data_IF_495515059876
#
_entry.id   IF_495515059876
#
_cell.length_a   1.000
_cell.length_b   1.000
_cell.length_c   1.000
_cell.angle_alpha   90.00
_cell.angle_beta   90.00
_cell.angle_gamma   90.00
#
_symmetry.space_group_name_H-M   'P 1'
#
loop_
_entity.id
_entity.type
_entity.pdbx_description
1 polymer ?
#
# COMPACT_ATOMS: atom_id res chain seq x y z
N UNK A 1 64.38 -52.60 -12.69
CA UNK A 1 63.00 -52.75 -11.96
C UNK A 1 63.38 -51.61 -11.08
N UNK A 2 64.45 -50.67 -11.05
CA UNK A 2 64.66 -49.19 -10.27
C UNK A 2 64.16 -47.82 -11.02
N UNK A 3 64.35 -48.18 -12.48
CA UNK A 3 63.66 -46.38 -13.20
C UNK A 3 62.16 -46.69 -12.93
N UNK A 4 61.16 -47.51 -12.42
CA UNK A 4 59.82 -47.67 -12.38
C UNK A 4 59.08 -47.30 -10.73
N UNK A 5 60.08 -47.43 -10.36
CA UNK A 5 60.33 -46.58 -8.46
C UNK A 5 60.21 -45.50 -8.66
N UNK A 6 61.52 -45.03 -9.23
CA UNK A 6 61.52 -43.07 -9.47
C UNK A 6 60.37 -42.61 -9.82
N UNK A 7 59.86 -43.11 -10.93
CA UNK A 7 59.23 -42.22 -11.81
C UNK A 7 57.99 -42.42 -10.91
N UNK A 8 57.63 -43.19 -10.11
CA UNK A 8 56.05 -43.46 -9.34
C UNK A 8 56.43 -41.89 -8.30
N UNK A 9 57.70 -42.27 -7.38
CA UNK A 9 58.29 -41.41 -6.33
C UNK A 9 58.02 -39.93 -7.21
N UNK A 10 58.41 -39.20 -8.11
CA UNK A 10 58.53 -38.25 -8.62
C UNK A 10 57.11 -37.47 -9.21
N UNK A 11 56.06 -38.71 -9.09
CA UNK A 11 54.39 -38.24 -9.67
C UNK A 11 53.86 -37.92 -8.42
N UNK A 12 54.40 -38.76 -7.05
CA UNK A 12 53.84 -38.70 -5.62
C UNK A 12 54.09 -37.80 -5.52
N UNK A 13 55.22 -37.03 -5.19
CA UNK A 13 55.96 -35.71 -5.04
C UNK A 13 55.60 -34.79 -5.39
N UNK A 14 55.23 -34.79 -6.73
CA UNK A 14 54.62 -33.80 -7.59
C UNK A 14 52.94 -33.40 -7.49
N UNK A 15 52.49 -34.82 -7.11
CA UNK A 15 51.02 -34.59 -6.55
C UNK A 15 50.71 -33.89 -5.85
N UNK A 16 51.59 -34.41 -4.29
CA UNK A 16 51.41 -34.37 -3.00
C UNK A 16 51.55 -32.28 -2.82
N UNK A 17 52.52 -32.20 -3.45
CA UNK A 17 53.35 -30.66 -3.64
C UNK A 17 52.11 -29.50 -4.43
N UNK A 18 51.39 -30.49 -5.08
CA UNK A 18 50.32 -29.69 -5.56
C UNK A 18 48.60 -29.75 -4.49
N UNK A 19 48.65 -31.03 -3.98
CA UNK A 19 47.35 -30.73 -3.47
C UNK A 19 47.28 -30.84 -1.98
N UNK A 20 48.13 -30.70 -1.29
CA UNK A 20 48.47 -29.91 0.13
C UNK A 20 48.28 -28.68 -0.15
N UNK A 21 48.95 -27.87 -0.28
CA UNK A 21 48.43 -26.58 -0.79
C UNK A 21 46.70 -26.33 -1.72
N UNK A 22 46.45 -26.76 -2.33
CA UNK A 22 44.81 -26.61 -2.75
C UNK A 22 43.78 -27.08 -1.88
N UNK A 23 44.02 -27.93 -1.45
CA UNK A 23 43.44 -28.55 -0.37
C UNK A 23 42.94 -27.05 0.30
N UNK A 24 43.34 -26.56 1.56
CA UNK A 24 42.79 -25.91 2.41
C UNK A 24 42.65 -24.55 1.67
N UNK A 25 43.13 -23.90 0.54
CA UNK A 25 43.05 -22.71 -0.45
C UNK A 25 41.20 -23.12 -0.97
N UNK A 26 40.81 -24.36 -1.41
CA UNK A 26 39.60 -24.77 -1.78
C UNK A 26 38.66 -24.74 -0.90
N UNK A 27 38.99 -24.77 0.74
CA UNK A 27 38.28 -25.22 1.76
C UNK A 27 37.64 -23.84 2.06
N UNK A 28 39.12 -23.01 2.17
CA UNK A 28 39.14 -21.73 2.48
C UNK A 28 37.83 -20.86 1.59
N UNK A 29 38.26 -20.94 0.36
CA UNK A 29 37.26 -20.07 -0.77
C UNK A 29 36.12 -20.82 -0.38
N UNK A 30 35.39 -22.12 -0.66
CA UNK A 30 34.51 -22.74 -0.21
C UNK A 30 33.37 -21.64 0.99
N UNK A 31 34.19 -21.86 2.10
CA UNK A 31 33.45 -21.29 3.64
C UNK A 31 33.67 -20.44 3.02
N UNK A 32 34.39 -19.06 2.27
CA UNK A 32 34.33 -17.78 1.86
C UNK A 32 33.18 -17.12 0.90
N UNK A 33 33.02 -18.40 -0.04
CA UNK A 33 31.79 -18.39 -0.48
C UNK A 33 30.45 -18.62 -0.19
N UNK A 34 30.50 -19.68 0.88
CA UNK A 34 28.91 -19.67 1.34
C UNK A 34 28.70 -17.99 2.51
N UNK A 35 29.51 -17.96 3.00
CA UNK A 35 29.36 -16.91 3.51
C UNK A 35 29.18 -15.58 2.73
N UNK A 36 29.97 -15.40 2.09
CA UNK A 36 29.77 -14.56 1.18
C UNK A 36 28.29 -14.44 0.35
N UNK A 37 27.64 -15.15 -0.09
CA UNK A 37 26.52 -15.36 -0.78
C UNK A 37 25.13 -15.46 0.53
N UNK A 38 25.10 -15.88 1.30
CA UNK A 38 24.49 -15.73 2.64
C UNK A 38 24.41 -14.39 2.94
N UNK A 39 25.17 -13.89 2.99
CA UNK A 39 25.73 -12.76 3.78
C UNK A 39 24.81 -10.99 2.82
N UNK A 40 25.14 -11.73 1.58
CA UNK A 40 24.30 -10.94 0.46
C UNK A 40 22.86 -11.26 0.48
N UNK A 41 22.51 -12.62 0.46
CA UNK A 41 21.06 -13.00 0.67
C UNK A 41 20.19 -11.84 1.68
N UNK A 42 20.95 -12.24 2.80
CA UNK A 42 20.40 -11.37 4.18
C UNK A 42 20.40 -10.27 4.44
N UNK A 43 21.35 -9.24 3.39
CA UNK A 43 21.54 -7.91 3.85
C UNK A 43 20.12 -7.42 2.49
N UNK A 44 19.83 -8.51 1.55
CA UNK A 44 18.86 -8.10 0.35
C UNK A 44 17.65 -8.46 1.21
N UNK A 45 17.22 -9.09 1.45
CA UNK A 45 16.09 -9.91 2.26
C UNK A 45 16.00 -8.33 3.55
N UNK A 46 16.35 -8.20 4.34
CA UNK A 46 16.86 -7.21 5.79
C UNK A 46 16.19 -5.83 4.76
N UNK A 47 16.92 -5.69 3.36
CA UNK A 47 16.63 -4.28 2.92
C UNK A 47 15.51 -4.19 2.02
N UNK A 48 14.81 -4.94 1.65
CA UNK A 48 13.64 -5.46 0.87
C UNK A 48 12.68 -5.37 2.27
N UNK A 49 12.86 -5.92 3.72
CA UNK A 49 12.14 -6.16 4.69
C UNK A 49 11.55 -4.31 4.99
N UNK A 50 12.87 -3.63 5.11
CA UNK A 50 12.62 -1.98 5.59
C UNK A 50 12.17 -1.48 4.83
N UNK A 51 12.14 -1.60 3.30
CA UNK A 51 11.75 -1.16 2.08
C UNK A 51 9.68 -1.06 2.21
N UNK A 52 9.40 -2.19 2.10
CA UNK A 52 8.19 -2.68 2.35
C UNK A 52 7.23 -2.05 3.35
N UNK A 53 8.28 -1.93 4.92
CA UNK A 53 7.82 -1.71 6.03
C UNK A 53 7.72 -0.03 5.79
N UNK A 54 8.35 0.68 5.31
CA UNK A 54 8.47 2.59 5.24
C UNK A 54 7.25 2.22 4.30
N UNK A 55 7.30 1.81 3.15
CA UNK A 55 6.01 1.90 2.27
C UNK A 55 4.83 1.86 3.11
N UNK A 56 4.34 0.66 3.83
CA UNK A 56 2.89 0.32 4.73
C UNK A 56 2.76 1.55 5.39
N UNK A 57 3.64 2.08 6.19
CA UNK A 57 3.90 3.35 6.78
C UNK A 57 3.35 4.66 6.34
N UNK A 58 3.89 4.87 5.08
CA UNK A 58 3.49 5.78 4.58
C UNK A 58 2.14 5.98 3.76
N UNK A 59 1.60 4.51 3.22
CA UNK A 59 0.38 4.34 3.13
C UNK A 59 -0.86 4.17 4.26
N UNK A 60 -0.60 3.83 5.24
CA UNK A 60 -1.23 4.01 6.26
C UNK A 60 -0.91 5.34 6.93
N UNK A 61 -0.66 6.54 7.11
CA UNK A 61 -0.07 7.73 7.44
C UNK A 61 -0.86 8.59 6.23
N UNK A 62 -0.95 7.70 5.32
CA UNK A 62 -1.80 9.15 4.16
C UNK A 62 -3.60 8.92 4.37
N UNK A 63 -3.53 7.77 4.80
CA UNK A 63 -5.02 6.99 4.69
C UNK A 63 -5.45 7.45 6.00
N UNK A 64 -4.96 7.49 6.92
CA UNK A 64 -5.14 7.99 8.11
C UNK A 64 -5.40 10.14 8.53
N UNK A 65 -4.35 10.89 7.52
CA UNK A 65 -4.29 12.44 6.93
C UNK A 65 -5.55 12.23 6.73
N UNK A 66 -6.35 11.27 5.10
CA UNK A 66 -7.30 11.63 4.37
C UNK A 66 -8.78 11.34 5.24
N UNK A 67 -8.62 10.76 6.36
CA UNK A 67 -9.59 10.37 7.18
C UNK A 67 -9.96 11.57 8.11
N UNK A 68 -8.61 11.75 8.84
CA UNK A 68 -8.55 13.37 9.63
C UNK A 68 -9.26 14.85 8.87
N UNK A 69 -8.63 14.11 7.67
CA UNK A 69 -9.42 15.77 6.87
C UNK A 69 -10.94 15.74 6.75
N UNK A 70 -11.30 14.78 6.83
CA UNK A 70 -12.88 14.56 6.59
C UNK A 70 -13.70 14.49 7.85
N UNK A 71 -13.30 14.14 8.73
CA UNK A 71 -13.16 14.26 9.86
C UNK A 71 -13.32 15.48 10.89
N UNK A 72 -12.54 16.30 10.28
CA UNK A 72 -12.15 17.69 10.54
C UNK A 72 -13.37 18.51 9.45
N UNK A 73 -13.79 18.11 8.77
CA UNK A 73 -15.06 18.77 7.58
C UNK A 73 -16.50 18.49 8.37
N UNK A 74 -16.21 17.37 8.70
CA UNK A 74 -17.63 16.41 9.27
C UNK A 74 -17.80 17.43 10.72
N UNK A 75 -16.96 17.59 11.50
CA UNK A 75 -17.16 18.30 12.50
C UNK A 75 -17.15 20.10 12.77
N UNK A 76 -17.19 20.55 11.74
CA UNK A 76 -16.98 21.81 11.34
C UNK A 76 -17.99 22.24 10.90
N UNK A 77 -19.00 21.68 10.13
CA UNK A 77 -20.03 21.92 9.63
C UNK A 77 -20.87 20.91 9.70
N UNK A 78 -22.66 21.27 9.66
CA UNK A 78 -23.41 20.68 9.75
C UNK A 78 -24.09 19.85 8.53
N UNK A 79 -24.81 19.06 8.80
CA UNK A 79 -25.31 18.49 7.85
C UNK A 79 -26.15 19.45 6.74
N UNK A 80 -26.63 20.31 7.35
CA UNK A 80 -27.51 21.18 6.45
C UNK A 80 -26.66 22.34 5.59
N UNK A 81 -25.71 22.42 6.45
CA UNK A 81 -24.62 23.12 5.50
C UNK A 81 -24.19 22.10 4.25
N UNK A 82 -23.62 21.09 4.54
CA UNK A 82 -22.85 19.99 3.69
C UNK A 82 -24.21 20.45 2.48
N UNK A 83 -25.15 19.67 2.88
CA UNK A 83 -26.01 19.40 1.93
C UNK A 83 -26.38 20.61 1.07
N UNK A 84 -26.09 22.08 1.12
CA UNK A 84 -25.99 23.13 0.27
C UNK A 84 -24.97 22.74 -0.80
N UNK A 85 -25.45 22.82 -1.87
CA UNK A 85 -24.27 22.57 -3.16
C UNK A 85 -23.09 23.54 -3.43
N UNK A 86 -23.38 24.69 -2.86
CA UNK A 86 -22.49 25.85 -3.08
C UNK A 86 -21.57 25.67 -2.00
N UNK A 87 -22.00 25.34 -0.76
CA UNK A 87 -21.17 24.89 0.09
C UNK A 87 -20.21 24.04 0.05
N UNK A 88 -20.65 22.65 -0.33
CA UNK A 88 -20.27 21.70 -0.56
C UNK A 88 -19.00 21.92 -1.42
N UNK A 89 -19.31 22.76 -2.73
CA UNK A 89 -18.45 23.05 -3.60
C UNK A 89 -17.00 24.02 -3.09
N UNK A 90 -17.53 24.50 -1.85
CA UNK A 90 -15.91 25.29 -1.22
C UNK A 90 -15.79 24.68 -0.62
N UNK A 91 -16.18 23.64 0.10
CA UNK A 91 -15.25 22.84 1.46
C UNK A 91 -14.73 21.96 -0.02
N UNK A 92 -15.02 21.30 -0.94
CA UNK A 92 -14.17 20.59 -2.10
C UNK A 92 -13.14 20.98 -2.55
N UNK A 93 -13.40 22.01 -2.75
CA UNK A 93 -12.47 23.12 -3.40
C UNK A 93 -10.91 23.44 -2.41
N UNK A 94 -11.53 23.18 -1.27
CA UNK A 94 -10.36 23.47 0.18
C UNK A 94 -9.50 21.92 0.43
N UNK A 95 -10.69 21.05 0.41
CA UNK A 95 -9.57 19.47 0.60
C UNK A 95 -9.03 19.87 -0.72
N UNK A 96 -9.26 19.70 -2.03
CA UNK A 96 -8.67 19.39 -2.83
C UNK A 96 -7.46 20.06 -3.13
N UNK A 97 -7.59 21.35 -2.70
CA UNK A 97 -6.49 22.50 -3.12
C UNK A 97 -5.53 21.98 -1.70
N UNK A 98 -5.87 21.48 -0.55
CA UNK A 98 -4.92 20.96 0.35
C UNK A 98 -4.23 19.63 -0.02
N UNK A 99 -4.78 18.76 -0.86
CA UNK A 99 -4.77 17.60 -1.59
C UNK A 99 -5.25 16.87 -2.41
N UNK A 100 -4.66 16.96 -3.59
CA UNK A 100 -5.28 16.44 -5.28
C UNK A 100 -5.79 15.12 -4.97
N UNK A 101 -5.28 14.47 -3.94
CA UNK A 101 -6.21 12.70 -3.69
C UNK A 101 -7.55 12.65 -3.83
N UNK A 102 -8.37 14.01 -3.10
CA UNK A 102 -10.10 13.53 -3.24
C UNK A 102 -10.54 14.29 -4.57
N UNK A 103 -10.81 12.83 -5.11
CA UNK A 103 -11.52 12.59 -6.32
C UNK A 103 -13.17 13.59 -6.11
N UNK A 104 -13.57 13.23 -5.25
CA UNK A 104 -14.93 13.45 -5.03
C UNK A 104 -15.39 13.97 -3.73
N UNK A 105 -16.64 14.65 -3.35
CA UNK A 105 -16.95 14.58 -1.86
C UNK A 105 -18.87 14.49 -2.05
N UNK A 106 -19.34 13.56 -1.05
CA UNK A 106 -20.90 13.58 -1.12
C UNK A 106 -21.34 13.05 0.20
N UNK A 107 -22.54 13.58 0.43
CA UNK A 107 -23.13 13.97 1.93
C UNK A 107 -24.39 12.54 1.40
N UNK A 108 -24.80 11.79 2.72
CA UNK A 108 -25.78 11.04 2.63
C UNK A 108 -26.56 11.13 4.26
N UNK A 109 -27.92 10.82 3.74
CA UNK A 109 -29.06 10.73 5.19
C UNK A 109 -28.48 9.54 5.75
N UNK A 110 -29.56 9.05 6.78
CA UNK A 110 -29.64 8.04 7.59
C UNK A 110 -30.07 6.92 7.01
N UNK A 111 -30.82 7.10 6.06
CA UNK A 111 -31.46 5.95 5.13
C UNK A 111 -30.21 5.41 3.91
N UNK A 112 -29.23 6.02 3.92
CA UNK A 112 -28.04 6.11 2.85
C UNK A 112 -28.43 6.64 1.34
N UNK A 113 -29.26 7.86 1.36
CA UNK A 113 -29.79 8.30 0.37
C UNK A 113 -28.39 9.67 -0.20
N UNK A 114 -27.98 9.57 -1.52
CA UNK A 114 -26.88 10.71 -1.64
C UNK A 114 -27.19 11.87 -2.02
N UNK A 115 -27.58 12.41 -1.08
CA UNK A 115 -27.90 14.12 -0.69
C UNK A 115 -27.61 15.21 -1.78
N UNK A 116 -26.16 15.38 -1.62
CA UNK A 116 -25.58 16.60 -1.75
C UNK A 116 -24.18 16.15 -2.57
N UNK A 117 -23.97 16.13 -3.68
CA UNK A 117 -22.18 15.77 -4.82
C UNK A 117 -21.73 16.85 -4.88
N UNK A 118 -19.95 16.94 -4.71
CA UNK A 118 -19.16 17.76 -5.87
C UNK A 118 -18.19 16.44 -6.37
N UNK A 119 -18.22 16.21 -7.55
CA UNK A 119 -16.92 15.51 -8.47
C UNK A 119 -18.06 15.66 -9.92
N UNK A 120 -16.79 14.61 -10.53
CA UNK A 120 -17.38 14.32 -11.89
C UNK A 120 -18.34 13.21 -12.32
N UNK A 121 -18.74 12.35 -10.74
CA UNK A 121 -20.35 11.48 -11.66
C UNK A 121 -21.77 12.41 -10.92
N UNK A 122 -22.75 11.65 -11.68
CA UNK A 122 -23.66 11.39 -11.39
C UNK A 122 -24.19 10.91 -10.44
N UNK A 123 -24.40 11.22 -9.46
CA UNK A 123 -24.65 10.23 -8.05
C UNK A 123 -25.51 10.96 -7.17
N UNK A 124 -26.11 12.12 -7.15
CA UNK A 124 -27.07 12.64 -6.34
C UNK A 124 -28.56 11.63 -6.32
N UNK A 125 -29.60 11.48 -5.24
CA UNK A 125 -30.35 10.80 -5.29
C UNK A 125 -30.35 8.92 -5.12
N UNK A 126 -29.22 8.66 -5.22
CA UNK A 126 -28.85 7.42 -5.58
C UNK A 126 -28.57 6.60 -4.21
N UNK A 127 -29.90 5.45 -3.96
CA UNK A 127 -29.46 4.87 -2.94
C UNK A 127 -28.32 4.20 -2.60
N UNK A 128 -27.41 3.79 -1.17
CA UNK A 128 -26.84 3.11 -0.64
C UNK A 128 -26.84 2.71 0.77
N UNK A 129 -27.92 2.43 1.12
CA UNK A 129 -28.28 2.26 1.99
C UNK A 129 -27.84 0.51 2.37
N UNK A 130 -28.05 0.09 0.80
CA UNK A 130 -27.80 -1.59 1.20
C UNK A 130 -26.47 -1.81 0.93
N UNK A 131 -25.46 -0.93 0.61
CA UNK A 131 -24.31 -1.52 0.14
C UNK A 131 -23.12 -1.54 1.88
N UNK A 132 -22.62 -2.89 1.67
CA UNK A 132 -21.75 -2.91 2.86
C UNK A 132 -20.80 -1.66 3.57
N UNK A 133 -20.02 -1.26 2.40
CA UNK A 133 -19.34 0.37 3.20
C UNK A 133 -20.26 1.42 4.09
N UNK A 134 -21.52 1.06 3.80
CA UNK A 134 -22.49 2.12 4.33
C UNK A 134 -23.11 1.84 5.34
N UNK A 135 -23.38 0.22 5.56
CA UNK A 135 -23.79 -0.15 7.08
C UNK A 135 -22.30 0.18 8.25
N UNK A 136 -21.29 -0.38 7.47
CA UNK A 136 -19.89 -0.80 8.42
C UNK A 136 -19.72 0.71 8.77
N UNK A 137 -19.61 2.02 7.95
CA UNK A 137 -19.25 3.33 8.25
C UNK A 137 -20.43 3.74 9.69
N UNK A 138 -21.64 3.27 9.04
CA UNK A 138 -22.87 3.68 10.18
C UNK A 138 -22.54 2.99 11.31
N UNK A 139 -22.06 1.93 11.48
CA UNK A 139 -21.71 1.14 12.81
C UNK A 139 -20.26 1.48 13.31
N UNK A 140 -19.47 1.82 12.98
CA UNK A 140 -18.14 1.95 13.37
C UNK A 140 -18.15 3.00 13.55
N UNK A 141 -18.84 4.40 12.57
CA UNK A 141 -18.33 5.88 12.77
C UNK A 141 -16.98 6.23 11.81
N UNK A 142 -16.40 5.12 10.84
CA UNK A 142 -15.58 5.53 10.02
C UNK A 142 -15.99 4.27 9.09
N UNK A 143 -15.14 4.39 7.78
CA UNK A 143 -14.73 2.88 7.28
C UNK A 143 -13.58 3.46 6.04
N UNK A 144 -12.71 2.73 5.46
CA UNK A 144 -11.81 2.37 4.29
C UNK A 144 -12.28 1.77 3.52
N UNK A 145 -12.75 1.71 2.72
CA UNK A 145 -13.01 0.46 1.97
C UNK A 145 -11.77 0.03 1.06
N UNK A 146 -11.86 -0.97 0.53
CA UNK A 146 -11.02 -2.11 -0.24
C UNK A 146 -11.31 -1.29 -1.72
N UNK A 147 -10.32 -1.81 -2.63
CA UNK A 147 -10.55 -1.12 -4.36
C UNK A 147 -11.87 -1.81 -4.48
N UNK A 148 -12.56 -0.93 -5.06
CA UNK A 148 -14.03 -1.83 -5.58
C UNK A 148 -14.50 -0.83 -6.84
N UNK A 149 -15.31 -1.43 -8.07
CA UNK A 149 -15.91 -0.85 -8.89
C UNK A 149 -16.94 -0.08 -8.83
N UNK A 150 -17.92 -0.41 -7.60
CA UNK A 150 -19.16 0.34 -7.71
C UNK A 150 -20.28 1.01 -8.52
N UNK A 151 -20.51 2.06 -8.53
CA UNK A 151 -21.43 3.01 -9.56
C UNK A 151 -20.79 3.07 -10.28
N UNK A 152 -19.38 3.86 -10.75
CA UNK A 152 -18.55 4.56 -11.44
C UNK A 152 -18.04 3.68 -12.33
N UNK A 153 -17.87 2.07 -12.09
CA UNK A 153 -17.20 0.88 -13.00
C UNK A 153 -15.78 1.17 -13.12
N UNK A 154 -15.23 1.90 -12.35
CA UNK A 154 -13.51 2.31 -11.81
C UNK A 154 -13.40 2.10 -10.39
N UNK A 155 -12.11 1.14 -11.00
CA UNK A 155 -11.01 0.75 -9.51
C UNK A 155 -11.50 2.26 -8.82
N UNK A 156 -12.16 1.94 -7.43
CA UNK A 156 -11.72 3.43 -6.44
C UNK A 156 -11.64 2.65 -4.78
N UNK A 157 -11.00 3.65 -3.87
CA UNK A 157 -11.62 3.20 -2.60
C UNK A 157 -11.89 4.73 -2.24
N UNK A 158 -12.77 4.02 -1.26
CA UNK A 158 -13.02 5.63 -0.05
C UNK A 158 -13.02 5.65 1.13
N UNK A 159 -13.00 6.65 1.52
CA UNK A 159 -12.98 6.97 2.83
C UNK A 159 -14.52 7.90 3.45
N UNK A 160 -14.86 6.95 4.44
CA UNK A 160 -16.58 7.86 4.91
C UNK A 160 -16.48 7.76 6.48
N UNK A 161 -17.18 9.03 7.05
CA UNK A 161 -16.81 8.96 8.05
C UNK A 161 -18.51 9.55 8.60
N UNK A 162 -19.24 9.04 9.53
CA UNK A 162 -20.65 9.57 10.19
C UNK A 162 -20.38 10.16 11.22
N UNK A 163 -21.33 11.42 11.08
CA UNK A 163 -21.57 12.49 11.87
C UNK A 163 -23.28 12.22 12.93
N UNK A 164 -23.08 12.26 14.14
CA UNK A 164 -24.18 12.02 14.93
C UNK A 164 -24.90 14.38 15.55
N UNK A 165 -25.77 14.65 14.90
CA UNK A 165 -26.43 15.76 15.22
C UNK A 165 -27.53 15.31 15.57
N UNK A 166 -28.20 16.19 16.78
CA UNK A 166 -29.32 16.12 17.15
C UNK A 166 -30.62 15.75 16.33
N UNK A 167 -31.00 14.76 16.55
CA UNK A 167 -32.26 14.10 15.67
C UNK A 167 -31.84 13.78 13.96
N UNK A 168 -30.39 13.58 13.88
CA UNK A 168 -30.59 13.01 12.61
C UNK A 168 -28.52 12.18 12.75
N UNK A 169 -28.32 11.11 11.97
CA UNK A 169 -26.96 10.81 11.64
C UNK A 169 -26.72 10.75 10.10
N UNK A 170 -25.92 11.15 9.94
CA UNK A 170 -25.06 11.13 8.36
C UNK A 170 -24.28 10.89 8.20
N UNK A 171 -23.41 10.93 6.73
CA UNK A 171 -22.17 10.61 6.45
C UNK A 171 -21.84 11.42 5.47
N UNK A 172 -20.37 11.96 5.78
CA UNK A 172 -19.48 12.15 4.45
C UNK A 172 -18.49 11.09 4.03
N UNK A 173 -18.52 11.10 2.69
CA UNK A 173 -18.25 10.26 2.15
C UNK A 173 -16.81 10.80 0.63
N UNK A 174 -15.85 10.73 0.34
CA UNK A 174 -14.99 11.10 -0.38
C UNK A 174 -14.69 9.99 -1.17
N UNK A 175 -14.38 9.93 -2.37
CA UNK A 175 -13.05 8.71 -3.02
C UNK A 175 -12.04 9.27 -3.03
N UNK A 176 -10.89 8.25 -2.84
CA UNK A 176 -9.76 8.70 -3.03
C UNK A 176 -8.88 8.08 -4.41
N UNK A 177 -8.00 9.09 -5.09
CA UNK A 177 -7.32 8.82 -6.02
C UNK A 177 -6.30 7.55 -5.88
N UNK A 178 -6.47 6.15 -6.79
CA UNK A 178 -6.03 5.01 -6.25
C UNK A 178 -4.65 5.34 -7.01
N UNK A 179 -4.00 6.45 -7.84
CA UNK A 179 -3.04 6.64 -8.93
C UNK A 179 -1.97 7.16 -7.57
N UNK A 180 -2.04 7.70 -6.63
CA UNK A 180 -1.61 8.27 -5.94
C UNK A 180 -0.50 6.44 -4.87
N UNK A 181 -1.53 5.74 -4.98
CA UNK A 181 -0.94 4.10 -4.79
C UNK A 181 -0.02 3.10 -5.85
N UNK A 182 -0.34 3.65 -7.10
CA UNK A 182 0.09 3.53 -8.07
C UNK A 182 1.76 4.14 -8.21
N UNK A 183 2.01 5.07 -7.74
CA UNK A 183 3.51 6.10 -7.85
C UNK A 183 4.38 5.02 -6.68
N UNK A 184 3.29 5.07 -5.49
CA UNK A 184 3.96 4.55 -4.31
C UNK A 184 4.61 2.92 -4.37
N UNK A 185 3.85 2.26 -5.14
CA UNK A 185 4.20 0.77 -5.69
C UNK A 185 5.71 1.00 -7.36
N UNK A 186 5.40 2.16 -7.61
CA UNK A 186 6.30 1.92 -9.20
C UNK A 186 7.65 2.56 -8.31
N UNK A 187 7.90 3.47 -7.23
CA UNK A 187 9.15 3.91 -6.80
C UNK A 187 9.69 2.03 -5.80
N UNK A 188 8.89 1.28 -5.28
CA UNK A 188 9.40 0.52 -4.95
C UNK A 188 10.46 -0.95 -5.60
N UNK A 189 10.01 -0.59 -6.66
CA UNK A 189 10.89 -1.52 -7.96
C UNK A 189 12.35 -2.01 -7.10
N UNK A 190 12.23 -3.21 -6.82
CA UNK A 190 13.46 -3.63 -6.60
C UNK A 190 14.38 -4.35 -7.38
N UNK A 191 15.40 -3.17 -7.81
CA UNK A 191 16.07 -3.76 -9.33
C UNK A 191 15.61 -3.90 -9.95
N UNK A 192 15.91 -4.40 -11.90
CA UNK A 192 15.49 -4.17 -13.07
C UNK A 192 14.37 -5.17 -13.38
N UNK A 193 14.30 -5.91 -12.38
CA UNK A 193 12.99 -6.65 -12.71
C UNK A 193 12.17 -7.47 -11.84
N UNK A 194 11.93 -6.42 -10.61
CA UNK A 194 11.79 -6.91 -9.26
C UNK A 194 9.84 -5.95 -9.60
N UNK A 195 9.07 -6.87 -9.34
CA UNK A 195 7.62 -6.30 -9.30
C UNK A 195 7.00 -5.91 -7.79
N UNK A 196 6.08 -4.32 -7.28
CA UNK A 196 5.39 -4.36 -6.04
C UNK A 196 4.29 -4.63 -6.31
N UNK A 197 3.40 -4.94 -5.27
CA UNK A 197 1.91 -5.50 -5.58
C UNK A 197 1.32 -4.97 -3.68
N UNK A 198 0.45 -4.27 -4.07
CA UNK A 198 -0.46 -3.83 -2.87
C UNK A 198 -1.97 -4.89 -2.68
N UNK A 199 -1.67 -5.44 -2.25
CA UNK A 199 -2.77 -6.83 -1.73
C UNK A 199 -3.51 -6.25 -0.39
N UNK A 200 -4.81 -6.48 -0.27
CA UNK A 200 -5.38 -6.18 0.77
C UNK A 200 -5.17 -7.57 1.60
N UNK A 201 -5.75 -7.54 2.72
CA UNK A 201 -6.34 -8.75 3.99
C UNK A 201 -6.25 -10.13 3.56
N UNK A 202 -7.41 -10.10 2.51
CA UNK A 202 -7.37 -11.49 1.91
C UNK A 202 -6.20 -11.92 0.49
N UNK A 203 -5.33 -10.84 0.59
CA UNK A 203 -4.26 -11.29 -0.18
C UNK A 203 -4.77 -11.03 -2.18
N UNK A 204 -5.85 -10.25 -2.50
CA UNK A 204 -6.42 -10.17 -3.70
C UNK A 204 -5.82 -8.69 -4.15
#
# INVERSE_FOLDING_TARGET
MTENRYARLRKLVLATMILVPAIPFYVVMGIGYYYFTTSIENSAMASMRRIVEDHRQMIETFLRERRSDLEFVAESYTFDNLADPIYLYKIFNVLQNKSAAFVDLGVFNEEGIHVTYQGPYKLIGRDYGEEDWFKEVMKQGYYISDTFLGYRRVPHFIVAITREEPGRKWVLRSTIDTQFFTHLVEMVRIGKTGEAYILNEKGI
#
